data_IF_429342837000
#
_entry.id   IF_429342837000
#
_cell.length_a   1.000
_cell.length_b   1.000
_cell.length_c   1.000
_cell.angle_alpha   90.00
_cell.angle_beta   90.00
_cell.angle_gamma   90.00
#
_symmetry.space_group_name_H-M   'P 1'
#
loop_
_entity.id
_entity.type
_entity.pdbx_description
1 polymer ?
#
# COMPACT_ATOMS: atom_id res chain seq x y z
N UNK A 1 4.61 -8.68 -12.48
CA UNK A 1 5.46 -8.40 -11.30
C UNK A 1 5.02 -8.92 -10.35
N UNK A 2 6.18 -9.33 -9.49
CA UNK A 2 6.91 -9.71 -8.39
C UNK A 2 5.88 -8.48 -7.02
N UNK A 3 5.00 -8.59 -6.22
CA UNK A 3 4.58 -7.54 -5.68
C UNK A 3 5.95 -7.15 -4.26
N UNK A 4 6.15 -5.90 -4.24
CA UNK A 4 7.30 -5.51 -3.59
C UNK A 4 8.92 -5.23 -4.48
N UNK A 5 8.69 -5.78 -5.59
CA UNK A 5 9.56 -5.64 -6.61
C UNK A 5 10.44 -4.20 -6.78
N UNK A 6 11.21 -3.68 -7.36
CA UNK A 6 11.63 -2.50 -7.66
C UNK A 6 10.41 -2.18 -9.15
N UNK A 7 10.79 -3.56 -9.77
CA UNK A 7 9.50 -3.11 -11.12
C UNK A 7 8.00 -2.92 -10.83
N UNK A 8 7.33 -3.33 -9.45
CA UNK A 8 5.91 -3.10 -9.02
C UNK A 8 5.74 -1.91 -8.74
N UNK A 9 7.01 -1.38 -7.61
CA UNK A 9 7.32 0.17 -7.10
C UNK A 9 6.94 1.20 -8.65
N UNK A 10 8.13 0.78 -9.67
CA UNK A 10 8.13 1.58 -10.44
C UNK A 10 6.45 1.63 -11.30
N UNK A 11 5.55 0.79 -11.40
CA UNK A 11 4.32 0.93 -12.16
C UNK A 11 3.29 1.11 -11.23
N UNK A 12 3.90 1.57 -9.85
CA UNK A 12 2.51 2.11 -9.10
C UNK A 12 2.74 3.33 -8.80
N UNK A 13 3.73 4.17 -9.21
CA UNK A 13 4.19 5.50 -9.61
C UNK A 13 3.43 5.76 -10.61
N UNK A 14 3.86 5.41 -11.91
CA UNK A 14 3.14 5.54 -13.32
C UNK A 14 1.87 5.58 -12.81
N UNK A 15 1.07 4.59 -12.48
CA UNK A 15 -0.33 4.19 -12.91
C UNK A 15 -1.02 5.52 -11.90
N UNK A 16 0.15 5.64 -10.54
CA UNK A 16 -0.91 6.88 -9.73
C UNK A 16 -0.84 7.71 -10.15
N UNK A 17 0.23 8.66 -10.81
CA UNK A 17 0.79 9.83 -11.43
C UNK A 17 -0.22 10.28 -12.45
N UNK A 18 -0.80 9.16 -13.25
CA UNK A 18 -1.38 9.31 -14.62
C UNK A 18 -3.48 9.02 -14.14
N UNK A 19 -3.43 8.78 -13.35
CA UNK A 19 -4.47 8.26 -12.74
C UNK A 19 -5.72 10.01 -12.47
N UNK A 20 -6.36 10.45 -13.65
CA UNK A 20 -7.13 11.57 -13.03
C UNK A 20 -7.88 11.83 -12.15
N UNK A 21 -8.38 10.47 -11.71
CA UNK A 21 -9.40 10.67 -10.44
C UNK A 21 -8.59 10.55 -9.14
N UNK A 22 -7.72 9.84 -9.32
CA UNK A 22 -6.98 10.14 -8.06
C UNK A 22 -6.33 11.03 -7.76
N UNK A 23 -5.76 11.44 -8.54
CA UNK A 23 -4.57 13.09 -8.40
C UNK A 23 -6.13 14.20 -8.27
N UNK A 24 -7.08 14.14 -8.38
CA UNK A 24 -8.31 14.77 -8.13
C UNK A 24 -8.63 14.76 -6.75
N UNK A 25 -8.52 13.53 -6.36
CA UNK A 25 -9.21 13.63 -4.80
C UNK A 25 -7.74 13.52 -3.57
N UNK A 26 -6.41 13.20 -4.61
CA UNK A 26 -5.59 13.59 -3.50
C UNK A 26 -5.20 14.81 -3.43
N UNK A 27 -5.68 15.55 -4.02
CA UNK A 27 -5.54 17.42 -4.12
C UNK A 27 -5.12 17.66 -2.92
N UNK A 28 -3.89 18.34 -2.73
CA UNK A 28 -3.26 18.82 -1.02
C UNK A 28 -2.75 17.95 -0.45
N UNK A 29 -3.02 16.80 -0.39
CA UNK A 29 -2.21 15.53 0.49
C UNK A 29 -0.59 15.58 0.36
N UNK A 30 -0.02 15.85 1.38
CA UNK A 30 1.40 15.83 1.41
C UNK A 30 1.62 15.09 2.48
N UNK A 31 2.06 13.76 2.06
CA UNK A 31 2.48 12.64 3.18
C UNK A 31 3.50 11.88 3.27
N UNK A 32 4.26 10.94 4.04
CA UNK A 32 4.81 9.72 3.54
C UNK A 32 4.07 8.82 4.59
N UNK A 33 4.45 7.51 3.74
CA UNK A 33 4.08 6.51 4.36
C UNK A 33 5.15 5.12 3.87
N UNK A 34 4.98 3.90 5.15
CA UNK A 34 5.81 2.96 5.24
C UNK A 34 4.49 1.64 5.05
N UNK A 35 4.92 0.86 4.22
CA UNK A 35 3.69 -0.03 4.17
C UNK A 35 4.80 -1.12 4.59
N UNK A 36 4.54 -2.20 5.59
CA UNK A 36 5.28 -3.42 6.07
C UNK A 36 4.54 -4.67 5.71
N UNK A 37 5.01 -5.52 5.00
CA UNK A 37 4.20 -6.61 4.78
C UNK A 37 4.70 -7.68 5.19
N UNK A 38 4.40 -8.06 6.97
CA UNK A 38 4.85 -9.06 7.75
C UNK A 38 4.85 -10.76 6.99
N UNK A 39 6.27 -11.19 7.52
CA UNK A 39 6.72 -12.73 7.45
C UNK A 39 5.49 -13.41 7.55
N UNK A 40 5.44 -14.54 7.09
CA UNK A 40 4.32 -15.59 7.48
C UNK A 40 4.88 -16.87 7.04
N UNK A 41 5.93 -17.42 7.68
CA UNK A 41 6.80 -18.61 7.71
C UNK A 41 5.80 -19.97 7.62
N UNK A 42 4.73 -20.06 7.88
CA UNK A 42 3.62 -20.83 7.85
C UNK A 42 3.40 -20.92 6.14
N UNK A 43 3.17 -20.22 5.79
CA UNK A 43 2.75 -19.63 4.60
C UNK A 43 4.00 -19.30 3.29
N UNK A 44 5.30 -20.25 3.63
CA UNK A 44 6.22 -19.90 3.06
C UNK A 44 6.47 -18.28 2.54
N UNK A 45 6.56 -17.46 3.64
CA UNK A 45 6.66 -16.05 3.14
C UNK A 45 7.95 -15.74 4.69
N UNK A 46 9.28 -15.99 4.14
CA UNK A 46 10.11 -15.84 4.90
C UNK A 46 10.93 -14.93 5.64
N UNK A 47 9.96 -13.59 4.30
CA UNK A 47 11.18 -12.35 4.45
C UNK A 47 9.75 -11.57 4.57
N UNK A 48 9.82 -10.33 5.49
CA UNK A 48 9.14 -9.35 5.52
C UNK A 48 9.36 -8.27 4.23
N UNK A 49 8.85 -7.66 3.92
CA UNK A 49 8.79 -6.73 3.16
C UNK A 49 8.50 -5.19 3.23
N UNK A 50 9.34 -4.03 3.08
CA UNK A 50 9.08 -2.75 3.45
C UNK A 50 9.59 -1.88 2.33
N UNK A 51 8.31 -0.96 2.12
CA UNK A 51 8.12 0.45 0.99
C UNK A 51 7.82 0.76 1.64
N UNK A 52 8.47 2.21 1.24
CA UNK A 52 8.05 3.60 1.99
C UNK A 52 7.83 4.32 0.59
N UNK A 53 6.89 5.18 0.40
CA UNK A 53 6.86 6.25 -0.50
C UNK A 53 6.42 7.97 -0.37
N UNK A 54 6.40 8.94 -1.09
CA UNK A 54 6.04 10.14 -0.15
C UNK A 54 5.33 10.73 -1.19
N UNK A 55 4.31 11.32 -0.92
CA UNK A 55 3.12 12.29 -2.01
C UNK A 55 2.74 13.31 -1.66
N UNK A 56 3.19 14.30 -2.92
CA UNK A 56 3.10 15.65 -2.74
C UNK A 56 2.41 16.13 -3.59
N UNK A 57 1.20 16.90 -3.10
CA UNK A 57 -0.58 17.66 -3.87
C UNK A 57 -0.62 15.90 -4.58
N UNK A 58 -0.52 15.25 -3.58
CA UNK A 58 -1.02 13.61 -3.91
C UNK A 58 -0.32 13.20 -5.22
N UNK A 59 0.80 13.80 -5.59
CA UNK A 59 1.59 12.59 -6.86
C UNK A 59 2.80 11.85 -5.91
N UNK A 60 2.81 10.63 -6.25
CA UNK A 60 4.25 9.99 -5.55
C UNK A 60 5.37 10.76 -6.37
N UNK A 61 5.82 11.49 -5.47
CA UNK A 61 7.35 12.04 -5.67
C UNK A 61 8.80 11.13 -5.38
N UNK A 62 8.39 10.08 -4.72
CA UNK A 62 9.55 9.25 -4.68
C UNK A 62 9.05 7.83 -3.43
N UNK A 63 9.88 6.83 -4.12
CA UNK A 63 9.04 5.74 -3.45
C UNK A 63 10.57 4.87 -3.67
N UNK A 64 10.80 3.81 -2.19
CA UNK A 64 12.14 3.09 -1.99
C UNK A 64 11.74 2.12 -1.29
N UNK A 65 13.04 1.17 -1.01
CA UNK A 65 12.51 -0.29 -0.30
C UNK A 65 13.28 0.14 0.37
N UNK A 66 12.52 -0.71 1.73
CA UNK A 66 13.78 -0.26 3.61
C UNK A 66 12.92 0.69 4.28
N UNK A 67 13.78 0.81 5.47
CA UNK A 67 12.97 1.42 6.71
C UNK A 67 13.45 2.92 6.12
N UNK A 68 12.97 3.58 6.24
CA UNK A 68 12.74 5.28 6.78
C UNK A 68 11.53 6.36 7.28
N UNK A 69 12.04 6.76 8.51
CA UNK A 69 11.01 7.77 9.32
C UNK A 69 9.96 8.22 8.17
N UNK A 70 8.71 8.01 8.62
CA UNK A 70 7.60 8.54 7.48
C UNK A 70 6.04 8.72 8.33
N UNK A 71 5.68 9.55 8.38
CA UNK A 71 4.17 9.74 9.23
C UNK A 71 3.38 9.02 9.89
N UNK A 72 3.39 7.96 8.63
CA UNK A 72 2.53 6.83 8.95
C UNK A 72 3.31 5.80 8.53
N UNK A 73 2.44 4.60 9.54
CA UNK A 73 3.39 3.36 9.29
C UNK A 73 2.20 2.32 9.39
N UNK A 74 1.71 1.43 8.25
CA UNK A 74 0.70 0.54 7.94
C UNK A 74 1.54 -1.01 7.75
N UNK A 75 1.10 -1.72 8.79
CA UNK A 75 1.67 -3.28 8.87
C UNK A 75 0.63 -4.06 9.31
N UNK A 76 0.64 -6.11 8.93
CA UNK A 76 0.37 -6.28 8.61
C UNK A 76 0.69 -7.65 8.53
N UNK A 77 0.19 -9.06 8.52
CA UNK A 77 0.68 -9.86 7.65
C UNK A 77 0.54 -10.19 6.14
N UNK A 78 1.22 -10.58 5.70
CA UNK A 78 1.50 -10.88 4.05
C UNK A 78 -0.35 -10.53 3.41
N UNK A 79 -0.57 -11.58 4.02
CA UNK A 79 -1.94 -12.39 3.22
C UNK A 79 -2.78 -11.09 3.66
N UNK A 80 -2.72 -10.66 4.59
CA UNK A 80 -3.97 -9.78 4.88
C UNK A 80 -3.45 -8.25 3.50
N UNK A 81 -2.21 -8.49 3.19
CA UNK A 81 -2.48 -7.09 2.28
C UNK A 81 -2.96 -8.02 0.83
N UNK A 82 -2.39 -9.11 0.38
CA UNK A 82 -2.77 -9.84 -0.54
C UNK A 82 -4.39 -10.49 -0.56
N UNK A 83 -5.32 -10.08 0.56
CA UNK A 83 -6.54 -9.65 0.10
C UNK A 83 -6.95 -8.60 -0.16
N UNK A 84 -6.34 -8.04 -0.11
CA UNK A 84 -6.72 -5.87 0.25
C UNK A 84 -7.16 -6.00 -1.67
N UNK A 85 -5.05 -6.59 -1.91
CA UNK A 85 -4.74 -6.26 -3.60
C UNK A 85 -6.09 -7.24 -4.66
N UNK A 86 -6.37 -8.66 -3.73
CA UNK A 86 -7.34 -9.15 -4.48
C UNK A 86 -9.09 -8.89 -4.28
N UNK A 87 -8.90 -7.80 -3.81
CA UNK A 87 -10.53 -7.21 -3.69
C UNK A 87 -11.45 -8.14 -2.69
N UNK A 88 -10.78 -9.16 -2.33
CA UNK A 88 -11.11 -9.47 -0.81
C UNK A 88 -11.53 -8.87 0.11
N UNK A 89 -11.08 -8.16 0.85
CA UNK A 89 -11.11 -6.89 1.91
C UNK A 89 -10.84 -5.56 1.68
N UNK A 90 -11.27 -4.57 1.70
CA UNK A 90 -11.17 -3.12 1.43
C UNK A 90 -10.06 -2.55 2.95
N UNK A 91 -9.65 -1.76 2.15
CA UNK A 91 -8.49 -0.72 3.20
C UNK A 91 -8.96 -0.45 4.55
N UNK A 92 -10.08 0.44 4.53
CA UNK A 92 -10.53 1.28 5.22
C UNK A 92 -11.20 0.50 6.64
N UNK A 93 -11.85 -1.36 6.41
CA UNK A 93 -12.13 -1.91 7.18
C UNK A 93 -10.79 -2.56 7.80
N UNK A 94 -10.14 -2.90 6.82
CA UNK A 94 -9.15 -3.51 7.59
C UNK A 94 -8.07 -2.56 8.60
N UNK A 95 -7.90 -1.42 8.60
CA UNK A 95 -7.44 -0.20 9.48
C UNK A 95 -8.39 -0.57 10.80
N UNK A 96 -9.65 -0.20 10.19
CA UNK A 96 -10.78 0.08 11.68
C UNK A 96 -10.93 -1.38 12.29
N UNK A 97 -11.00 -2.82 11.93
CA UNK A 97 -10.60 -4.02 12.50
C UNK A 97 -9.23 -3.97 13.17
N UNK A 98 -8.22 -3.60 12.70
CA UNK A 98 -7.09 -3.71 13.14
C UNK A 98 -6.39 -5.16 12.37
N UNK A 99 -6.76 -5.30 11.44
CA UNK A 99 -6.55 -6.55 10.66
C UNK A 99 -4.79 -5.43 9.88
N UNK A 100 -4.64 -4.44 9.49
CA UNK A 100 -3.68 -3.78 9.62
C UNK A 100 -3.43 -2.77 10.70
N UNK A 101 -2.17 -2.87 11.64
CA UNK A 101 -2.08 -1.35 12.49
C UNK A 101 -1.12 -0.25 11.82
N UNK A 102 -2.01 0.57 11.99
CA UNK A 102 -1.45 1.90 11.70
C UNK A 102 -1.04 2.33 12.83
N UNK A 103 0.60 2.82 12.95
CA UNK A 103 1.27 4.16 13.51
C UNK A 103 1.49 5.44 12.83
N UNK A 104 0.35 5.96 14.04
CA UNK A 104 0.45 7.27 13.35
C UNK A 104 -0.58 7.79 13.62
N UNK A 105 -1.55 8.79 13.10
CA UNK A 105 -3.10 9.40 13.54
C UNK A 105 -3.97 9.16 12.66
N UNK A 106 -4.75 7.86 13.07
CA UNK A 106 -5.78 7.29 12.84
C UNK A 106 -6.50 7.51 11.79
N UNK A 107 -7.53 8.79 12.90
CA UNK A 107 -8.44 9.47 12.26
C UNK A 107 -7.97 10.38 11.28
N UNK A 108 -6.76 11.06 10.89
CA UNK A 108 -6.42 11.68 9.82
C UNK A 108 -6.11 10.51 8.69
N UNK A 109 -5.95 9.74 8.41
CA UNK A 109 -5.59 8.68 8.06
C UNK A 109 -6.66 8.36 6.99
N UNK A 110 -7.94 7.64 7.72
CA UNK A 110 -8.98 7.49 7.43
C UNK A 110 -9.71 8.41 7.08
N UNK A 111 -9.46 9.90 7.33
CA UNK A 111 -10.35 11.40 6.56
C UNK A 111 -9.62 10.92 4.87
N UNK A 112 -8.25 10.40 4.52
CA UNK A 112 -8.29 10.19 3.55
C UNK A 112 -8.76 9.07 2.42
N UNK A 113 -9.96 8.68 3.13
CA UNK A 113 -10.48 7.48 2.77
C UNK A 113 -10.78 7.13 1.17
N UNK A 114 -11.66 8.15 0.98
CA UNK A 114 -11.40 8.48 -0.57
C UNK A 114 -10.56 8.10 -1.86
N UNK A 115 -9.48 8.85 -1.31
CA UNK A 115 -8.17 9.03 -2.22
C UNK A 115 -7.56 7.55 -2.20
N UNK A 116 -7.65 6.90 -0.96
CA UNK A 116 -6.96 5.65 -0.42
C UNK A 116 -7.62 4.64 -1.24
N UNK A 117 -9.11 4.28 -1.00
CA UNK A 117 -9.73 3.69 -2.06
C UNK A 117 -9.17 3.63 -3.68
N UNK A 118 -9.24 4.62 -4.17
CA UNK A 118 -9.33 4.92 -5.11
C UNK A 118 -7.39 4.54 -5.47
N UNK A 119 -6.83 5.03 -4.66
CA UNK A 119 -5.21 4.05 -4.91
C UNK A 119 -5.04 2.20 -4.80
N UNK A 120 -5.95 2.10 -3.83
CA UNK A 120 -6.01 0.63 -3.68
C UNK A 120 -6.68 -0.17 -5.14
N UNK A 121 -7.59 0.71 -5.45
CA UNK A 121 -8.18 0.23 -7.25
C UNK A 121 -7.44 0.09 -8.07
N UNK A 122 -6.48 1.31 -7.81
CA UNK A 122 -5.48 1.23 -9.02
C UNK A 122 -4.18 0.37 -8.60
N UNK A 123 -3.76 -0.15 -7.41
CA UNK A 123 -3.11 -1.28 -7.14
C UNK A 123 -3.64 -2.48 -7.98
N UNK A 124 -4.95 -2.52 -7.12
CA UNK A 124 -5.46 -3.90 -7.86
C UNK A 124 -5.78 -4.38 -9.93
N UNK A 125 -5.38 -2.73 -10.21
CA UNK A 125 -4.93 -3.58 -12.00
C UNK A 125 -3.94 -3.47 -12.43
N UNK A 126 -2.79 -3.61 -11.73
CA UNK A 126 -1.41 -4.14 -11.69
C UNK A 126 -1.21 -5.66 -11.35
N UNK A 127 -0.81 -6.20 -13.05
CA UNK A 127 -0.46 -7.45 -12.86
C UNK A 127 0.66 -7.59 -11.63
N UNK A 128 -0.15 -9.07 -10.58
CA UNK A 128 0.71 -8.83 -9.87
C UNK A 128 0.61 -10.29 -8.85
N UNK A 129 2.32 -10.81 -9.00
CA UNK A 129 2.57 -11.81 -8.62
C UNK A 129 3.14 -12.32 -6.71
N UNK A 130 2.48 -13.32 -6.31
CA UNK A 130 2.77 -13.06 -4.73
C UNK A 130 3.53 -14.25 -4.28
N UNK A 131 4.23 -14.05 -3.30
CA UNK A 131 5.07 -15.04 -2.91
C UNK A 131 4.32 -16.42 -2.14
N UNK A 132 5.40 -17.59 -2.01
CA UNK A 132 5.27 -18.78 -1.07
C UNK A 132 3.43 -19.05 -1.42
N UNK A 133 2.61 -19.44 -0.45
CA UNK A 133 1.44 -20.04 -0.96
C UNK A 133 0.32 -19.31 -1.44
N UNK A 134 0.82 -17.83 -1.65
CA UNK A 134 0.01 -17.24 -2.25
C UNK A 134 -0.23 -17.01 -3.68
N UNK A 135 1.04 -17.72 -4.13
CA UNK A 135 1.21 -17.73 -5.56
C UNK A 135 -0.22 -18.50 -6.21
N UNK A 136 -0.89 -17.95 -7.07
CA UNK A 136 -1.96 -18.41 -8.15
C UNK A 136 -1.93 -17.83 -9.60
#
# INVERSE_FOLDING_TARGET
MLLGSLEYLEEIVRRTNSDVEYLQLAKGQNETYTLELEAEPVHQITERIVIGYRIEDGKITEIWQGERPTTFTLSGPYGVWVSILRGDLDAIPAFMKQKLRVKGNLIKLVSGANFINRWVAILRTIPTEFAGDYQR
#
